data_IF_098526195992
#
_entry.id   IF_098526195992
#
_cell.length_a   1.000
_cell.length_b   1.000
_cell.length_c   1.000
_cell.angle_alpha   90.00
_cell.angle_beta   90.00
_cell.angle_gamma   90.00
#
_symmetry.space_group_name_H-M   'P 1'
#
loop_
_entity.id
_entity.type
_entity.pdbx_description
1 polymer ?
#
# COMPACT_ATOMS: atom_id res chain seq x y z
N UNK A 1 -12.65 -23.03 9.11
CA UNK A 1 -13.17 -21.82 8.40
C UNK A 1 -13.49 -20.30 9.39
N UNK A 2 -12.53 -19.67 9.76
CA UNK A 2 -13.16 -18.88 10.69
C UNK A 2 -14.61 -18.49 10.52
N UNK A 3 -15.31 -18.08 11.71
CA UNK A 3 -16.76 -17.54 12.02
C UNK A 3 -16.86 -16.18 11.30
N UNK A 4 -18.24 -15.70 11.06
CA UNK A 4 -18.59 -14.63 10.26
C UNK A 4 -18.15 -13.67 11.46
N UNK A 5 -18.65 -14.22 13.22
CA UNK A 5 -18.33 -13.16 14.39
C UNK A 5 -16.76 -12.65 14.24
N UNK A 6 -15.75 -13.53 13.90
CA UNK A 6 -14.52 -13.02 13.36
C UNK A 6 -14.04 -12.01 12.82
N UNK A 7 -15.06 -12.29 11.47
CA UNK A 7 -14.98 -11.08 10.68
C UNK A 7 -15.86 -9.82 10.61
N UNK A 8 -16.60 -9.96 11.71
CA UNK A 8 -17.07 -8.45 12.24
C UNK A 8 -16.61 -7.55 13.48
N UNK A 9 -15.86 -6.53 13.23
CA UNK A 9 -15.53 -5.84 14.37
C UNK A 9 -16.52 -5.55 15.43
N UNK A 10 -16.19 -6.38 16.83
CA UNK A 10 -17.07 -6.43 18.16
C UNK A 10 -17.23 -4.76 18.41
N UNK A 11 -17.96 -4.02 18.55
CA UNK A 11 -17.91 -2.54 18.93
C UNK A 11 -17.46 -1.29 18.14
N UNK A 12 -18.14 -0.50 17.77
CA UNK A 12 -17.65 0.73 16.89
C UNK A 12 -17.44 1.83 17.80
N UNK A 13 -17.75 1.62 19.24
CA UNK A 13 -17.65 2.16 20.52
C UNK A 13 -16.03 2.36 20.99
N UNK A 14 -15.44 1.20 20.72
CA UNK A 14 -14.02 1.19 21.42
C UNK A 14 -13.17 1.86 20.46
N UNK A 15 -13.05 2.25 19.51
CA UNK A 15 -12.32 2.98 18.40
C UNK A 15 -12.90 4.27 17.61
N UNK A 16 -12.81 5.61 19.07
CA UNK A 16 -13.34 6.40 18.84
C UNK A 16 -12.75 7.61 17.79
N UNK A 17 -11.64 7.08 16.79
CA UNK A 17 -10.81 7.85 16.28
C UNK A 17 -11.61 7.56 14.76
N UNK A 18 -12.26 8.36 14.50
CA UNK A 18 -12.54 8.62 12.76
C UNK A 18 -11.91 8.79 12.08
N UNK A 19 -10.67 9.58 12.41
CA UNK A 19 -9.47 9.90 11.35
C UNK A 19 -8.67 8.32 11.44
N UNK A 20 -8.60 7.25 11.85
CA UNK A 20 -8.10 5.88 11.68
C UNK A 20 -9.17 5.44 10.75
N UNK A 21 -10.51 5.14 10.74
CA UNK A 21 -11.72 4.11 10.93
C UNK A 21 -11.96 5.08 9.88
N UNK A 22 -12.62 4.49 8.76
CA UNK A 22 -14.18 4.98 8.48
C UNK A 22 -14.94 3.43 8.80
N UNK A 23 -16.43 4.31 9.03
CA UNK A 23 -17.52 3.21 9.73
C UNK A 23 -18.57 3.31 7.62
N UNK A 24 -18.08 4.08 7.05
CA UNK A 24 -19.22 4.04 6.22
C UNK A 24 -18.43 3.21 4.88
N UNK A 25 -17.42 3.12 4.74
CA UNK A 25 -16.38 2.81 3.58
C UNK A 25 -15.58 1.66 3.79
N UNK A 26 -15.16 1.05 2.61
CA UNK A 26 -13.80 -0.30 3.11
C UNK A 26 -13.45 -0.65 1.51
N UNK A 27 -12.10 -0.58 1.01
CA UNK A 27 -12.25 -0.91 -0.17
C UNK A 27 -12.36 -2.57 0.06
N UNK A 28 -12.51 -3.31 -0.55
CA UNK A 28 -13.25 -4.84 -1.17
C UNK A 28 -11.76 -5.31 -1.38
N UNK A 29 -10.91 -5.92 -0.60
CA UNK A 29 -10.12 -7.18 -1.18
C UNK A 29 -10.39 -7.86 -1.79
N UNK A 30 -10.06 -8.71 -2.69
CA UNK A 30 -9.68 -10.21 -3.36
C UNK A 30 -8.86 -11.08 -3.19
N UNK A 31 -9.57 -12.25 -2.86
CA UNK A 31 -8.44 -13.34 -2.56
C UNK A 31 -7.40 -13.83 -3.81
N UNK A 32 -6.44 -14.43 -3.63
CA UNK A 32 -5.25 -14.80 -3.84
C UNK A 32 -4.42 -15.90 -3.39
N UNK A 33 -4.50 -17.08 -3.88
CA UNK A 33 -4.05 -18.25 -3.60
C UNK A 33 -2.91 -18.67 -4.32
N UNK A 34 -1.78 -19.19 -3.66
CA UNK A 34 -0.72 -19.99 -4.42
C UNK A 34 -1.22 -21.57 -4.66
N UNK A 35 -0.66 -21.74 -5.69
CA UNK A 35 -0.55 -22.83 -6.79
C UNK A 35 0.48 -23.60 -7.20
N UNK A 36 0.65 -24.93 -7.36
CA UNK A 36 1.94 -25.89 -8.02
C UNK A 36 2.14 -25.09 -9.37
N UNK A 37 3.13 -24.66 -9.67
CA UNK A 37 3.64 -24.59 -11.31
C UNK A 37 4.59 -25.69 -11.59
N UNK A 38 4.10 -27.13 -11.68
CA UNK A 38 5.06 -28.31 -12.20
C UNK A 38 6.54 -28.44 -11.51
N UNK A 39 7.07 -28.80 -11.70
CA UNK A 39 7.84 -29.19 -10.81
C UNK A 39 9.27 -28.33 -10.60
N UNK A 40 8.68 -27.05 -9.87
CA UNK A 40 9.70 -26.31 -9.43
C UNK A 40 9.32 -24.70 -9.25
N UNK A 41 8.25 -24.50 -9.45
CA UNK A 41 7.64 -23.02 -8.69
C UNK A 41 5.93 -23.00 -7.90
N UNK A 42 5.96 -21.79 -7.97
CA UNK A 42 4.75 -21.81 -7.29
C UNK A 42 3.81 -20.78 -8.51
N UNK A 43 2.56 -20.31 -8.49
CA UNK A 43 2.05 -19.43 -9.13
C UNK A 43 1.07 -18.76 -8.23
N UNK A 44 0.63 -17.54 -8.65
CA UNK A 44 -0.69 -17.61 -7.43
C UNK A 44 -1.18 -16.89 -8.71
N UNK A 45 -2.80 -17.69 -8.03
CA UNK A 45 -4.62 -17.45 -8.74
C UNK A 45 -5.42 -16.74 -8.02
N UNK A 46 -5.89 -15.52 -9.27
CA UNK A 46 -7.01 -14.47 -8.66
C UNK A 46 -8.21 -15.80 -7.99
N UNK A 47 -8.96 -15.93 -6.96
CA UNK A 47 -10.21 -16.81 -6.48
C UNK A 47 -11.13 -16.33 -6.64
N UNK A 48 -11.35 -15.07 -6.39
CA UNK A 48 -13.05 -14.22 -6.56
C UNK A 48 -12.34 -12.83 -7.64
N UNK A 49 -13.57 -12.37 -7.61
CA UNK A 49 -13.81 -11.29 -8.89
C UNK A 49 -13.01 -10.31 -8.11
N UNK A 50 -12.11 -9.05 -9.37
CA UNK A 50 -11.19 -8.00 -8.59
C UNK A 50 -12.70 -7.01 -8.99
N UNK A 51 -12.88 -6.04 -7.48
CA UNK A 51 -13.83 -4.90 -8.02
C UNK A 51 -13.35 -3.90 -8.72
N UNK A 52 -14.80 -4.10 -9.63
CA UNK A 52 -15.17 -3.26 -11.03
C UNK A 52 -14.13 -3.79 -11.85
N UNK A 53 -13.48 -5.23 -12.24
CA UNK A 53 -13.29 -5.96 -12.99
C UNK A 53 -13.67 -7.13 -13.21
N UNK A 54 -14.84 -7.34 -14.18
CA UNK A 54 -15.74 -8.04 -14.79
C UNK A 54 -14.92 -9.57 -15.09
N UNK A 55 -14.97 -10.60 -14.63
CA UNK A 55 -14.09 -11.47 -14.59
C UNK A 55 -14.29 -12.74 -16.09
N UNK A 56 -15.26 -12.37 -16.68
CA UNK A 56 -15.92 -13.00 -17.93
C UNK A 56 -15.37 -11.93 -18.92
N UNK A 57 -15.65 -10.87 -18.74
CA UNK A 57 -15.27 -9.50 -19.92
C UNK A 57 -13.48 -9.23 -20.10
N UNK A 58 -12.89 -9.41 -18.84
CA UNK A 58 -11.33 -9.29 -18.87
C UNK A 58 -10.80 -10.25 -18.31
N UNK A 59 -11.08 -11.08 -18.67
CA UNK A 59 -10.18 -12.29 -17.71
C UNK A 59 -8.42 -12.72 -18.60
N UNK A 60 -8.64 -11.92 -19.61
CA UNK A 60 -6.78 -11.46 -19.87
C UNK A 60 -6.55 -10.21 -19.00
N UNK A 61 -7.11 -9.75 -18.29
CA UNK A 61 -6.43 -8.50 -17.38
C UNK A 61 -6.82 -9.55 -15.73
N UNK A 62 -6.82 -10.92 -15.48
CA UNK A 62 -6.90 -11.43 -14.61
C UNK A 62 -5.74 -12.14 -14.68
N UNK A 63 -5.30 -13.11 -15.88
CA UNK A 63 -4.06 -13.39 -15.96
C UNK A 63 -3.04 -12.55 -15.50
N UNK A 64 -2.78 -10.82 -16.30
CA UNK A 64 -1.78 -9.98 -15.92
C UNK A 64 -1.91 -9.76 -14.69
N UNK A 65 -2.40 -9.57 -13.90
CA UNK A 65 -2.58 -9.24 -12.58
C UNK A 65 -2.17 -10.60 -11.99
N UNK A 66 -2.63 -11.65 -12.02
CA UNK A 66 -1.56 -12.75 -11.19
C UNK A 66 -0.40 -13.09 -11.89
N UNK A 67 0.33 -12.71 -12.90
CA UNK A 67 1.35 -12.53 -13.38
C UNK A 67 2.25 -11.54 -12.66
N UNK A 68 1.97 -10.29 -12.33
CA UNK A 68 2.46 -9.07 -11.69
C UNK A 68 2.19 -9.31 -10.16
N UNK A 69 1.40 -10.40 -9.88
CA UNK A 69 1.35 -10.51 -8.56
C UNK A 69 2.62 -11.88 -8.01
N UNK A 70 3.09 -12.57 -8.74
CA UNK A 70 4.25 -13.53 -9.01
C UNK A 70 5.39 -12.54 -8.55
N UNK A 71 5.28 -11.66 -9.70
CA UNK A 71 6.75 -11.26 -9.60
C UNK A 71 6.97 -9.82 -8.47
N UNK A 72 5.79 -9.85 -7.37
CA UNK A 72 5.63 -8.92 -6.68
C UNK A 72 5.66 -9.94 -4.97
N UNK A 73 5.52 -11.25 -5.28
CA UNK A 73 5.68 -11.39 -3.95
C UNK A 73 7.26 -11.66 -3.53
N UNK A 74 8.12 -12.17 -4.35
CA UNK A 74 9.72 -11.87 -3.68
C UNK A 74 9.91 -10.54 -3.09
N UNK A 75 9.58 -9.49 -3.87
CA UNK A 75 10.07 -8.19 -3.80
C UNK A 75 8.26 -8.08 -2.47
N UNK A 76 7.72 -7.94 -1.59
CA UNK A 76 7.46 -8.24 -0.42
C UNK A 76 7.33 -8.89 0.90
N UNK A 77 8.60 -10.15 0.53
CA UNK A 77 8.99 -10.99 1.02
C UNK A 77 10.21 -10.15 1.96
N UNK A 78 11.03 -9.20 0.93
CA UNK A 78 12.33 -8.42 1.07
C UNK A 78 11.56 -7.46 2.09
N UNK A 79 10.42 -6.63 1.82
CA UNK A 79 9.65 -5.71 2.19
C UNK A 79 9.44 -6.03 3.86
N UNK A 80 8.57 -6.59 3.77
CA UNK A 80 7.98 -7.28 5.35
C UNK A 80 9.39 -7.91 5.83
N UNK A 81 10.23 -8.40 5.51
CA UNK A 81 11.56 -9.19 6.50
C UNK A 81 11.71 -7.97 7.00
N UNK A 82 12.17 -6.52 6.57
CA UNK A 82 13.21 -5.65 6.59
C UNK A 82 12.59 -4.75 8.15
N UNK A 83 10.92 -4.86 7.96
CA UNK A 83 9.84 -4.76 9.07
C UNK A 83 10.24 -5.13 10.81
N UNK A 84 10.13 -7.33 9.77
CA UNK A 84 10.18 -8.16 11.05
C UNK A 84 11.23 -8.45 12.21
N UNK A 85 12.50 -7.81 11.34
CA UNK A 85 13.80 -8.23 12.13
C UNK A 85 14.23 -7.74 13.21
N UNK A 86 14.29 -8.18 14.56
CA UNK A 86 14.31 -7.40 15.62
C UNK A 86 16.05 -6.87 15.65
N UNK A 87 15.84 -5.21 15.48
CA UNK A 87 16.93 -4.33 15.32
C UNK A 87 16.76 -3.53 14.76
N UNK A 88 15.89 -3.56 13.12
CA UNK A 88 15.61 -2.80 12.31
C UNK A 88 14.46 -2.80 12.67
N UNK A 89 14.22 -1.30 13.43
CA UNK A 89 13.65 -0.39 13.31
C UNK A 89 14.11 0.29 12.11
N UNK A 90 12.52 0.76 11.28
CA UNK A 90 12.99 1.12 10.08
C UNK A 90 14.10 2.67 10.47
N UNK A 91 15.31 2.69 10.73
CA UNK A 91 16.53 3.25 11.05
C UNK A 91 16.59 3.71 9.30
N UNK A 92 17.64 5.31 9.27
CA UNK A 92 18.27 5.43 8.08
C UNK A 92 19.56 4.00 8.36
N UNK A 93 19.19 3.76 9.53
CA UNK A 93 21.04 3.27 10.31
C UNK A 93 21.04 2.15 11.09
N UNK A 94 21.74 1.28 11.03
CA UNK A 94 22.38 0.03 11.71
C UNK A 94 23.61 1.05 12.84
N UNK A 95 23.08 0.87 14.25
CA UNK A 95 24.27 1.23 15.06
C UNK A 95 25.34 -0.41 14.85
N UNK A 96 26.31 0.33 14.62
CA UNK A 96 27.22 -0.62 14.53
C UNK A 96 27.61 -1.30 16.05
N UNK A 97 26.94 -2.33 16.46
CA UNK A 97 27.60 -2.31 18.10
C UNK A 97 28.89 -2.41 17.69
N UNK A 98 29.64 -1.76 18.80
CA UNK A 98 31.25 -1.54 18.20
C UNK A 98 32.38 -2.97 17.83
N UNK A 99 32.83 -2.42 16.66
CA UNK A 99 33.95 -3.07 16.24
C UNK A 99 33.89 -3.24 14.94
N UNK A 100 33.22 -3.08 14.27
CA UNK A 100 33.88 -3.50 12.60
C UNK A 100 33.44 -2.59 11.32
N UNK A 101 34.35 -2.62 10.17
CA UNK A 101 34.88 -1.90 8.99
C UNK A 101 33.32 -1.81 8.49
N UNK A 102 33.43 0.01 7.81
CA UNK A 102 32.09 0.30 6.83
C UNK A 102 32.39 -0.24 5.67
N UNK A 103 30.95 -0.71 5.27
CA UNK A 103 30.43 -1.13 3.86
C UNK A 103 30.56 0.22 2.80
N UNK A 104 31.32 0.32 2.04
CA UNK A 104 31.31 1.05 0.67
C UNK A 104 30.55 0.64 -0.27
N UNK A 105 29.14 1.76 -0.35
CA UNK A 105 28.39 1.73 -1.35
C UNK A 105 29.27 1.96 -3.23
N UNK A 106 28.98 0.71 -3.61
CA UNK A 106 29.80 0.67 -5.29
C UNK A 106 28.58 0.85 -6.04
N UNK A 107 29.09 1.87 -7.03
CA UNK A 107 28.20 2.48 -8.32
C UNK A 107 27.72 1.50 -8.69
N UNK A 108 26.45 1.93 -9.61
CA UNK A 108 25.60 1.01 -10.11
C UNK A 108 25.97 0.62 -11.21
N UNK A 109 26.42 -0.96 -11.50
CA UNK A 109 26.09 -1.56 -12.28
C UNK A 109 24.77 -2.19 -12.87
N UNK A 110 25.33 -3.10 -13.77
CA UNK A 110 23.77 -3.75 -14.05
C UNK A 110 23.21 -4.60 -12.96
N UNK A 111 22.00 -4.92 -13.19
CA UNK A 111 21.10 -5.21 -12.56
C UNK A 111 21.36 -7.06 -12.18
N UNK A 112 22.04 -7.34 -11.19
CA UNK A 112 21.69 -8.25 -11.02
C UNK A 112 20.41 -8.91 -9.62
N UNK A 113 19.50 -9.80 -9.52
CA UNK A 113 18.75 -10.07 -8.38
C UNK A 113 20.06 -9.90 -7.18
N UNK A 114 19.23 -9.01 -5.69
CA UNK A 114 20.19 -9.63 -5.08
C UNK A 114 20.50 -10.81 -4.81
N UNK A 115 21.89 -11.39 -4.91
CA UNK A 115 22.26 -12.47 -4.02
C UNK A 115 21.92 -12.01 -2.43
N UNK A 116 21.12 -12.76 -1.97
CA UNK A 116 20.88 -12.19 0.13
C UNK A 116 22.04 -12.09 0.38
N UNK A 117 22.48 -11.01 0.74
CA UNK A 117 23.57 -10.80 1.03
C UNK A 117 23.50 -10.48 2.54
N UNK A 118 23.34 -12.01 3.07
CA UNK A 118 23.21 -11.75 4.36
C UNK A 118 24.51 -10.92 5.56
N UNK A 119 23.79 -10.32 6.06
CA UNK A 119 24.57 -9.85 7.15
C UNK A 119 25.09 -10.73 8.22
N UNK A 120 25.97 -10.80 8.88
CA UNK A 120 26.45 -11.48 10.20
C UNK A 120 25.34 -11.69 11.33
N UNK A 121 24.57 -10.74 11.19
CA UNK A 121 23.22 -10.24 12.62
C UNK A 121 21.99 -12.05 12.46
N UNK A 122 22.50 -12.36 11.15
CA UNK A 122 20.57 -12.75 10.95
C UNK A 122 21.50 -14.17 11.56
N UNK A 123 22.49 -14.83 11.51
CA UNK A 123 23.19 -15.80 12.11
C UNK A 123 23.06 -16.25 13.62
N UNK A 124 22.35 -17.24 14.64
CA UNK A 124 22.61 -17.66 15.77
C UNK A 124 24.32 -17.90 16.29
N UNK A 125 24.31 -18.26 17.27
CA UNK A 125 25.07 -18.14 18.02
C UNK A 125 26.66 -19.24 17.79
N UNK A 126 25.82 -20.54 16.42
CA UNK A 126 26.33 -21.50 15.55
C UNK A 126 26.67 -20.94 14.40
N UNK A 127 26.13 -20.01 14.12
CA UNK A 127 26.39 -19.54 12.55
C UNK A 127 25.56 -20.01 11.86
N UNK A 128 24.54 -20.26 12.08
CA UNK A 128 23.08 -20.74 11.15
C UNK A 128 22.29 -19.53 11.25
N UNK A 129 21.49 -19.44 10.09
CA UNK A 129 20.70 -18.69 9.72
C UNK A 129 19.12 -18.71 10.88
N UNK A 130 18.86 -17.44 10.87
CA UNK A 130 17.61 -17.93 12.10
C UNK A 130 16.44 -17.54 11.07
N UNK A 131 16.02 -18.68 10.44
CA UNK A 131 15.04 -18.90 9.36
C UNK A 131 13.81 -18.20 10.00
N UNK A 132 13.37 -17.56 11.12
CA UNK A 132 12.37 -17.07 11.66
C UNK A 132 12.18 -15.69 11.60
N UNK A 133 13.41 -14.86 11.24
CA UNK A 133 13.38 -13.69 10.77
C UNK A 133 12.54 -12.99 8.98
N UNK A 134 12.98 -13.74 8.51
CA UNK A 134 12.14 -13.79 7.05
C UNK A 134 11.02 -14.36 7.00
N UNK A 135 10.38 -13.11 5.94
CA UNK A 135 8.95 -13.25 5.65
C UNK A 135 8.97 -13.76 4.50
N UNK A 136 8.20 -14.83 4.38
CA UNK A 136 8.36 -15.90 3.50
C UNK A 136 6.87 -15.97 3.32
N UNK A 137 6.13 -15.53 2.41
CA UNK A 137 4.57 -15.39 1.89
C UNK A 137 3.78 -16.74 0.95
N UNK A 138 4.51 -17.02 0.71
CA UNK A 138 4.40 -18.13 -0.06
C UNK A 138 4.04 -19.59 1.04
N UNK A 139 5.09 -19.98 1.90
CA UNK A 139 5.06 -20.74 2.86
C UNK A 139 4.15 -20.35 3.38
N UNK A 140 4.12 -19.29 4.85
CA UNK A 140 3.65 -18.82 5.50
C UNK A 140 1.83 -18.52 5.46
N UNK A 141 1.71 -18.75 3.99
CA UNK A 141 0.16 -18.69 3.85
C UNK A 141 -0.56 -19.64 2.64
N UNK A 142 0.38 -20.90 2.37
CA UNK A 142 -0.06 -21.61 1.54
C UNK A 142 -1.49 -21.85 1.57
N UNK A 143 -1.79 -22.01 2.90
CA UNK A 143 -3.21 -22.66 2.72
C UNK A 143 -4.47 -21.82 3.06
N UNK A 144 -4.32 -20.08 3.55
CA UNK A 144 -5.28 -19.52 3.86
C UNK A 144 -5.09 -18.30 2.54
N UNK A 145 -4.12 -18.41 1.47
CA UNK A 145 -3.69 -17.39 0.61
C UNK A 145 -3.32 -15.92 1.20
N UNK A 146 -3.66 -14.97 0.00
CA UNK A 146 -3.57 -13.46 0.79
C UNK A 146 -4.96 -12.77 0.41
N UNK A 147 -5.14 -12.07 0.49
CA UNK A 147 -6.30 -10.91 0.53
C UNK A 147 -5.22 -9.39 0.09
N UNK A 148 -5.53 -8.81 -1.53
CA UNK A 148 -5.02 -8.12 -2.28
C UNK A 148 -5.89 -6.66 -2.39
N UNK A 149 -5.73 -5.50 -3.19
CA UNK A 149 -6.35 -4.65 -3.61
C UNK A 149 -5.90 -4.34 -4.53
N UNK A 150 -6.83 -4.09 -5.55
CA UNK A 150 -6.30 -3.52 -7.27
C UNK A 150 -6.43 -2.19 -7.16
N UNK A 151 -5.46 -0.83 -7.52
CA UNK A 151 -5.93 0.40 -8.00
C UNK A 151 -5.40 0.70 -9.30
N UNK A 152 -5.93 0.90 -9.73
CA UNK A 152 -5.60 1.48 -11.53
C UNK A 152 -5.41 2.88 -11.31
N UNK A 153 -4.55 3.62 -11.95
CA UNK A 153 -4.56 4.75 -11.75
C UNK A 153 -3.62 5.69 -13.34
N UNK A 154 -4.06 6.39 -13.99
CA UNK A 154 -3.71 6.93 -14.87
C UNK A 154 -4.25 8.69 -14.76
N UNK A 155 -3.09 9.27 -15.26
CA UNK A 155 -2.82 11.06 -14.64
C UNK A 155 -2.32 11.05 -16.41
N UNK A 156 -3.42 11.90 -17.17
CA UNK A 156 -3.11 12.09 -18.25
C UNK A 156 -3.28 13.99 -18.15
N UNK A 157 -2.48 14.09 -19.14
CA UNK A 157 -1.89 15.43 -19.19
C UNK A 157 -2.20 15.56 -21.16
N UNK A 158 -2.83 17.14 -20.88
CA UNK A 158 -3.22 17.65 -22.21
C UNK A 158 -2.37 19.51 -22.38
N UNK A 159 -2.47 19.52 -23.75
CA UNK A 159 -1.60 20.74 -23.61
C UNK A 159 -2.88 21.77 -23.02
N UNK A 160 -3.92 21.82 -22.60
CA UNK A 160 -4.82 22.76 -22.27
C UNK A 160 -4.85 22.38 -20.17
N UNK A 161 -4.57 21.34 -19.93
CA UNK A 161 -3.90 20.61 -18.55
C UNK A 161 -2.47 20.08 -18.66
N UNK A 162 -1.24 21.09 -18.67
CA UNK A 162 0.11 19.88 -18.64
C UNK A 162 0.85 19.79 -18.09
N UNK A 163 0.36 20.21 -16.62
CA UNK A 163 0.40 19.89 -15.47
C UNK A 163 -0.59 19.31 -13.94
N UNK A 164 0.04 18.16 -13.63
CA UNK A 164 -0.30 17.41 -12.32
C UNK A 164 0.37 17.92 -11.20
N UNK A 165 -0.02 18.37 -10.11
CA UNK A 165 0.01 19.01 -9.14
C UNK A 165 0.85 17.96 -7.50
N UNK A 166 0.41 16.70 -8.06
CA UNK A 166 0.76 15.51 -7.23
C UNK A 166 -0.07 15.13 -6.39
N UNK A 167 0.07 14.31 -5.58
CA UNK A 167 -0.81 13.91 -4.20
C UNK A 167 0.30 14.62 -3.02
N UNK A 168 -1.15 14.83 -2.01
CA UNK A 168 -0.72 15.36 -0.96
C UNK A 168 -0.32 14.05 0.13
N UNK A 169 0.79 13.73 1.03
CA UNK A 169 1.33 13.05 1.91
C UNK A 169 0.27 12.37 2.55
N UNK A 170 0.13 10.79 2.54
CA UNK A 170 -0.98 9.68 2.62
C UNK A 170 -0.04 8.57 3.15
N UNK A 171 -0.78 7.59 3.80
CA UNK A 171 -0.61 6.41 4.28
C UNK A 171 -1.50 5.70 3.21
N UNK A 172 -1.38 4.66 2.94
CA UNK A 172 -2.19 3.59 1.92
C UNK A 172 -3.47 3.15 2.68
N UNK A 173 -4.67 3.32 2.02
CA UNK A 173 -6.22 2.90 3.59
C UNK A 173 -5.88 3.55 4.29
N UNK A 174 -7.22 3.30 4.95
CA UNK A 174 -6.88 3.74 6.90
C UNK A 174 -7.05 2.11 7.67
N UNK A 175 -7.07 2.67 8.83
CA UNK A 175 -7.22 0.65 9.97
C UNK A 175 -8.09 0.03 9.48
N UNK A 176 -9.53 -0.13 8.67
CA UNK A 176 -10.33 -0.99 8.28
C UNK A 176 -9.83 -1.27 7.13
N UNK A 177 -8.90 -1.09 5.92
CA UNK A 177 -8.47 -1.81 5.06
C UNK A 177 -6.97 -2.85 5.17
N UNK A 178 -6.74 -2.31 6.41
CA UNK A 178 -5.53 -2.96 7.01
C UNK A 178 -3.72 -3.39 6.09
N UNK A 179 -3.92 -2.54 5.08
CA UNK A 179 -3.02 -2.63 4.12
C UNK A 179 -1.17 -2.08 4.82
N UNK A 180 -0.70 -3.57 4.53
CA UNK A 180 0.56 -3.33 5.31
C UNK A 180 1.78 -2.89 4.35
N UNK A 181 1.46 -3.70 2.88
CA UNK A 181 2.53 -3.11 2.05
C UNK A 181 2.14 -2.75 0.72
N UNK A 182 2.61 -1.97 0.00
CA UNK A 182 2.47 -1.67 -1.55
C UNK A 182 3.38 -1.53 -2.46
N UNK A 183 2.38 -2.58 -3.82
CA UNK A 183 3.03 -2.62 -5.27
C UNK A 183 3.17 -1.23 -6.05
N UNK A 184 4.05 -0.67 -6.22
CA UNK A 184 3.48 0.45 -7.61
C UNK A 184 4.01 -0.34 -9.17
N UNK A 185 3.66 -0.75 -10.19
CA UNK A 185 3.89 -0.68 -11.37
C UNK A 185 3.64 0.33 -12.16
N UNK A 186 4.93 0.55 -12.87
CA UNK A 186 4.45 1.91 -14.11
C UNK A 186 4.42 1.17 -15.24
N UNK A 187 3.09 0.93 -16.14
CA UNK A 187 3.09 0.35 -17.48
C UNK A 187 2.95 1.43 -18.67
N UNK A 188 2.81 2.48 -18.15
CA UNK A 188 3.04 3.60 -19.54
C UNK A 188 3.73 4.98 -18.85
N UNK A 189 4.34 5.40 -19.59
CA UNK A 189 5.40 6.65 -19.36
C UNK A 189 5.27 7.02 -20.61
N UNK A 190 4.69 8.56 -21.06
CA UNK A 190 5.28 9.03 -22.19
C UNK A 190 4.89 10.42 -22.35
N UNK A 191 5.50 11.50 -22.86
CA UNK A 191 5.85 12.46 -23.00
C UNK A 191 5.50 13.42 -21.46
N UNK A 192 6.20 13.16 -20.50
CA UNK A 192 5.81 13.65 -19.33
C UNK A 192 7.31 13.75 -18.95
N UNK A 193 7.69 14.41 -17.92
CA UNK A 193 8.85 14.93 -16.89
C UNK A 193 9.06 13.85 -16.24
N UNK A 194 10.22 13.14 -15.54
CA UNK A 194 9.99 12.34 -14.60
C UNK A 194 9.05 12.01 -13.20
N UNK A 195 8.47 10.85 -13.15
CA UNK A 195 7.66 10.78 -12.08
C UNK A 195 8.26 10.53 -10.94
N UNK A 196 7.98 11.13 -9.93
CA UNK A 196 8.99 10.36 -8.89
C UNK A 196 8.02 9.73 -7.71
N UNK A 197 7.69 8.85 -6.15
CA UNK A 197 7.27 8.90 -4.97
C UNK A 197 8.33 9.51 -4.28
N UNK A 198 7.88 10.38 -3.11
CA UNK A 198 8.25 10.55 -2.22
C UNK A 198 8.05 10.01 -0.67
N UNK A 199 9.03 9.54 0.31
CA UNK A 199 8.61 8.69 1.39
C UNK A 199 8.89 9.99 2.39
N UNK A 200 7.77 9.43 3.42
CA UNK A 200 8.74 10.20 4.48
C UNK A 200 8.12 9.22 6.51
N UNK A 201 8.95 9.24 6.94
CA UNK A 201 7.91 8.81 8.24
C UNK A 201 8.16 9.89 9.28
N UNK A 202 7.25 9.18 10.93
CA UNK A 202 7.33 10.07 11.99
C UNK A 202 8.94 9.01 12.70
N UNK A 203 9.38 9.67 13.47
CA UNK A 203 10.64 8.82 14.37
C UNK A 203 9.46 8.62 15.39
N UNK A 204 9.63 7.12 16.18
CA UNK A 204 8.48 6.74 17.37
C UNK A 204 9.58 7.24 18.91
N UNK A 205 8.88 7.40 19.62
CA UNK A 205 8.79 8.07 21.02
C UNK A 205 10.17 6.70 21.45
N UNK A 206 10.38 6.14 20.97
CA UNK A 206 11.35 4.74 21.70
C UNK A 206 12.67 4.82 21.09
N UNK A 207 12.13 4.83 19.70
CA UNK A 207 13.29 5.66 18.58
C UNK A 207 14.23 6.80 19.05
N UNK A 208 13.13 7.94 19.21
CA UNK A 208 14.01 9.64 19.70
C UNK A 208 14.39 9.03 20.81
N UNK A 209 13.89 8.06 21.76
CA UNK A 209 14.47 8.38 23.40
C UNK A 209 16.04 7.73 22.95
N UNK A 210 15.82 6.40 22.43
CA UNK A 210 17.46 5.79 21.90
C UNK A 210 18.46 7.02 21.51
N UNK A 211 17.94 7.40 20.54
CA UNK A 211 18.52 8.37 19.96
C UNK A 211 19.40 9.50 20.62
N UNK A 212 18.08 10.17 21.72
CA UNK A 212 18.86 11.28 22.94
C UNK A 212 20.30 11.16 23.38
N UNK A 213 21.21 9.60 23.48
CA UNK A 213 21.62 9.42 24.19
C UNK A 213 22.64 9.77 23.17
N UNK A 214 22.48 9.07 21.77
CA UNK A 214 23.33 9.16 20.30
C UNK A 214 23.70 10.77 19.94
N UNK A 215 22.52 11.43 19.99
CA UNK A 215 22.19 12.35 19.05
C UNK A 215 23.26 13.79 20.23
N UNK A 216 23.31 13.38 21.72
CA UNK A 216 24.06 13.99 22.58
C UNK A 216 25.53 13.80 22.49
N UNK A 217 26.14 12.96 21.80
CA UNK A 217 26.85 12.20 21.37
C UNK A 217 28.10 12.44 20.22
N UNK A 218 29.28 12.72 20.05
CA UNK A 218 30.07 13.54 19.59
C UNK A 218 30.21 14.36 18.05
N UNK A 219 30.56 15.17 18.06
CA UNK A 219 30.54 15.98 16.78
C UNK A 219 30.16 16.07 15.50
N UNK A 220 30.54 14.44 14.94
CA UNK A 220 30.35 13.86 13.79
C UNK A 220 29.06 13.12 13.24
N UNK A 221 28.06 13.12 14.84
CA UNK A 221 27.12 11.83 15.03
C UNK A 221 25.98 12.95 13.90
N UNK A 222 25.54 13.40 13.68
CA UNK A 222 24.95 14.17 13.14
C UNK A 222 25.11 13.90 11.02
N UNK A 223 26.87 13.90 10.78
CA UNK A 223 27.01 13.82 9.54
C UNK A 223 26.43 11.87 9.45
N UNK A 224 26.70 11.19 10.37
CA UNK A 224 26.54 9.56 10.19
C UNK A 224 25.12 9.17 10.20
N UNK A 225 24.19 9.82 10.87
CA UNK A 225 23.12 9.55 11.65
C UNK A 225 21.72 10.63 10.82
N UNK A 226 22.60 11.76 10.18
CA UNK A 226 21.08 12.63 9.48
C UNK A 226 20.60 12.96 10.22
N UNK A 227 20.13 13.30 11.51
CA UNK A 227 19.60 13.99 12.57
C UNK A 227 20.49 14.73 13.61
N UNK A 228 19.85 15.49 13.69
CA UNK A 228 20.48 16.37 15.23
C UNK A 228 19.51 16.54 16.36
N UNK A 229 19.67 17.35 17.37
CA UNK A 229 19.40 17.62 18.61
C UNK A 229 18.39 18.85 17.63
N UNK A 230 16.84 18.91 17.98
CA UNK A 230 15.90 20.20 17.56
C UNK A 230 15.59 19.67 16.00
N UNK A 231 15.96 18.87 15.57
CA UNK A 231 15.74 18.23 13.92
C UNK A 231 13.78 18.05 14.01
N UNK A 232 13.23 18.56 13.04
CA UNK A 232 11.31 17.89 12.71
C UNK A 232 12.14 16.01 13.21
N UNK A 233 10.79 15.40 13.82
CA UNK A 233 10.28 14.29 14.09
C UNK A 233 9.91 13.86 12.92
N UNK A 234 9.53 14.38 11.86
CA UNK A 234 9.14 13.88 10.34
C UNK A 234 10.27 13.93 9.86
N UNK A 235 10.50 12.53 9.43
CA UNK A 235 12.37 12.40 7.92
C UNK A 235 12.03 12.42 7.26
N UNK A 236 12.41 13.26 6.15
CA UNK A 236 12.03 12.76 4.65
C UNK A 236 12.83 11.29 4.60
N UNK A 237 12.66 10.50 3.64
CA UNK A 237 13.23 8.93 3.89
C UNK A 237 14.16 8.97 2.42
N UNK A 238 13.30 9.62 1.21
CA UNK A 238 13.83 10.08 -0.27
C UNK A 238 12.53 10.19 -0.84
N UNK A 239 13.29 10.07 -2.23
CA UNK A 239 12.38 10.13 -3.34
C UNK A 239 13.03 8.94 -4.47
N UNK A 240 12.04 7.99 -4.90
CA UNK A 240 12.17 7.33 -5.97
C UNK A 240 11.41 7.88 -7.41
N UNK A 241 12.49 7.97 -8.37
CA UNK A 241 11.95 7.74 -9.53
C UNK A 241 10.78 6.90 -10.33
N UNK A 242 9.70 6.82 -10.52
CA UNK A 242 9.31 5.97 -11.37
C UNK A 242 9.64 5.86 -13.15
N UNK A 243 10.21 4.78 -13.52
CA UNK A 243 10.11 4.47 -15.01
C UNK A 243 9.24 3.39 -15.12
N UNK A 244 9.03 3.39 -16.62
CA UNK A 244 8.06 2.44 -17.87
C UNK A 244 9.00 1.09 -17.12
N UNK A 245 8.06 0.21 -16.85
CA UNK A 245 8.54 -0.90 -16.63
C UNK A 245 8.87 -1.20 -15.05
N UNK A 246 9.28 -0.44 -14.58
CA UNK A 246 9.80 -0.69 -13.08
C UNK A 246 8.36 -0.84 -12.26
N UNK A 247 8.82 -1.57 -11.43
CA UNK A 247 8.09 -2.38 -10.16
C UNK A 247 8.42 -1.45 -9.31
N UNK A 248 7.95 -1.17 -7.87
CA UNK A 248 8.63 -0.08 -6.54
C UNK A 248 7.54 -1.07 -5.25
N UNK A 249 8.17 -1.41 -4.59
CA UNK A 249 7.68 -2.28 -3.58
C UNK A 249 8.16 -1.53 -2.18
N UNK A 250 7.00 -1.00 -1.57
CA UNK A 250 7.02 0.01 -0.21
C UNK A 250 5.96 -0.28 1.11
N UNK A 251 6.91 -0.41 2.48
CA UNK A 251 5.68 -1.01 3.92
C UNK A 251 5.16 0.34 3.80
N UNK A 252 3.83 0.09 5.01
CA UNK A 252 2.68 1.16 4.67
C UNK A 252 2.89 1.56 5.98
N UNK A 253 4.12 1.74 6.53
CA UNK A 253 4.07 2.83 7.99
C UNK A 253 5.01 4.26 7.32
N UNK A 254 5.85 4.10 5.60
CA UNK A 254 5.99 5.68 5.27
C UNK A 254 4.55 6.25 5.05
N UNK A 255 4.61 7.22 4.74
CA UNK A 255 3.98 8.16 4.36
C UNK A 255 4.49 8.55 3.05
N UNK A 256 3.42 8.67 1.69
CA UNK A 256 4.10 8.34 0.46
C UNK A 256 3.65 9.53 -0.33
N UNK A 257 4.04 10.30 -1.25
CA UNK A 257 3.27 10.96 -2.34
C UNK A 257 3.54 11.31 -3.85
N UNK A 258 3.09 11.34 -4.29
CA UNK A 258 3.64 11.45 -5.77
C UNK A 258 3.94 12.98 -6.08
N UNK A 259 5.28 13.30 -6.83
CA UNK A 259 5.24 14.28 -6.84
C UNK A 259 4.82 15.27 -8.26
N UNK A 260 4.82 16.31 -8.29
CA UNK A 260 4.21 16.82 -9.66
C UNK A 260 4.96 16.46 -11.04
N UNK A 261 4.09 16.62 -12.20
CA UNK A 261 4.46 15.92 -13.24
C UNK A 261 3.82 17.08 -14.36
N UNK A 262 5.05 17.19 -15.23
CA UNK A 262 4.31 18.17 -16.18
C UNK A 262 4.77 17.55 -17.90
N UNK A 263 4.35 18.23 -18.73
CA UNK A 263 4.65 17.91 -19.86
C UNK A 263 5.86 18.10 -20.54
N UNK A 264 6.70 17.21 -21.00
CA UNK A 264 8.14 17.31 -21.72
C UNK A 264 7.94 18.66 -23.23
N UNK A 265 6.83 17.55 -23.88
CA UNK A 265 6.09 18.86 -25.18
C UNK A 265 5.19 19.33 -24.96
N UNK A 266 5.09 20.60 -24.54
CA UNK A 266 3.73 21.23 -24.32
C UNK A 266 2.83 21.56 -25.41
N UNK A 267 3.08 20.77 -26.71
CA UNK A 267 2.58 20.48 -28.18
C UNK A 267 1.52 19.21 -28.06
N UNK A 268 2.19 18.68 -27.30
CA UNK A 268 1.26 17.19 -27.60
C UNK A 268 0.98 16.63 -25.86
N UNK A 269 -0.21 15.27 -26.07
CA UNK A 269 0.00 15.08 -24.74
C UNK A 269 0.37 14.09 -24.39
N UNK A 270 0.57 13.64 -22.69
CA UNK A 270 1.26 12.93 -22.53
C UNK A 270 0.42 12.37 -21.43
N UNK A 271 0.87 10.73 -20.90
CA UNK A 271 0.24 10.41 -19.84
C UNK A 271 1.27 9.55 -18.83
N UNK A 272 0.86 9.40 -18.07
CA UNK A 272 1.49 7.93 -16.77
C UNK A 272 0.90 7.20 -16.19
N UNK A 273 1.11 5.93 -16.58
CA UNK A 273 0.11 4.95 -16.29
C UNK A 273 0.38 3.69 -15.17
N UNK A 274 -0.01 3.70 -13.92
CA UNK A 274 0.21 2.98 -12.83
C UNK A 274 -0.88 2.05 -12.43
N UNK A 275 -0.23 0.72 -11.75
CA UNK A 275 -1.41 -0.48 -11.19
C UNK A 275 -0.48 -0.46 -9.88
N UNK A 276 -1.57 -0.48 -8.99
CA UNK A 276 -0.86 -0.12 -7.56
C UNK A 276 -1.43 -2.15 -7.17
N UNK A 277 -0.39 -2.61 -6.81
CA UNK A 277 -1.33 -3.59 -5.42
C UNK A 277 -1.33 -3.37 -4.33
N UNK A 278 -1.92 -2.98 -3.52
CA UNK A 278 -1.93 -3.63 -1.95
C UNK A 278 -1.72 -4.62 -1.03
N UNK A 279 -1.00 -5.32 -0.68
CA UNK A 279 -1.26 -6.07 0.18
C UNK A 279 -2.21 -6.03 1.74
N UNK A 280 -2.99 -6.70 2.12
CA UNK A 280 -3.81 -6.29 3.19
C UNK A 280 -2.99 -7.53 3.86
N UNK A 281 -3.09 -7.11 5.39
CA UNK A 281 -1.96 -8.10 6.44
C UNK A 281 -2.48 -9.73 6.18
N UNK A 282 -2.04 -10.39 6.27
CA UNK A 282 -2.35 -11.74 5.52
C UNK A 282 -2.46 -12.22 6.95
N UNK A 283 -2.43 -11.58 8.25
CA UNK A 283 -2.47 -12.07 9.63
C UNK A 283 -4.06 -12.22 10.01
N UNK A 284 -4.49 -11.55 9.18
CA UNK A 284 -6.12 -11.18 9.86
C UNK A 284 -6.96 -10.66 8.28
N UNK A 285 -7.86 -11.53 8.33
CA UNK A 285 -8.67 -11.68 6.87
C UNK A 285 -9.39 -10.57 7.26
N UNK A 286 -10.16 -10.23 6.47
CA UNK A 286 -11.29 -9.48 6.45
C UNK A 286 -12.35 -9.68 5.31
N UNK A 287 -13.67 -9.23 4.82
CA UNK A 287 -14.59 -9.19 4.44
C UNK A 287 -13.93 -8.95 2.91
N UNK A 288 -13.82 -10.09 1.69
CA UNK A 288 -13.66 -10.01 0.12
C UNK A 288 -14.57 -10.05 -0.87
N UNK A 289 -14.33 -9.82 -1.84
CA UNK A 289 -15.24 -10.29 -3.16
C UNK A 289 -15.50 -11.56 -2.94
N UNK A 290 -14.89 -12.53 -2.38
CA UNK A 290 -15.04 -13.90 -1.88
C UNK A 290 -16.94 -13.63 -1.24
N UNK A 291 -17.08 -13.06 -0.22
CA UNK A 291 -17.93 -12.90 0.32
C UNK A 291 -19.09 -12.24 -0.35
N UNK A 292 -18.45 -10.78 -0.97
CA UNK A 292 -19.46 -9.68 -1.30
C UNK A 292 -19.79 -10.39 -2.62
N UNK A 293 -20.80 -10.04 -3.05
CA UNK A 293 -21.56 -10.39 -4.45
C UNK A 293 -21.05 -9.44 -5.21
N UNK A 294 -21.11 -9.38 -6.48
CA UNK A 294 -20.79 -8.08 -7.63
C UNK A 294 -21.34 -6.85 -7.66
N UNK A 295 -20.96 -6.14 -7.14
CA UNK A 295 -21.93 -4.99 -6.87
C UNK A 295 -22.61 -3.93 -7.79
N UNK A 296 -21.81 -4.10 -9.14
CA UNK A 296 -22.25 -3.46 -10.45
C UNK A 296 -24.02 -4.06 -11.07
N UNK A 297 -25.12 -3.18 -10.98
CA UNK A 297 -26.30 -3.78 -11.56
C UNK A 297 -26.00 -3.99 -13.22
N UNK A 298 -24.89 -3.54 -13.61
CA UNK A 298 -25.02 -3.78 -15.52
C UNK A 298 -24.42 -5.50 -15.79
N UNK A 299 -23.87 -5.33 -14.49
CA UNK A 299 -23.75 -7.04 -14.75
C UNK A 299 -24.36 -7.91 -13.93
N UNK A 300 -25.10 -7.93 -12.98
CA UNK A 300 -25.99 -8.72 -12.65
C UNK A 300 -27.14 -8.52 -13.56
N UNK A 301 -27.55 -7.24 -14.04
CA UNK A 301 -29.01 -7.52 -15.12
C UNK A 301 -28.42 -8.31 -16.33
N UNK A 302 -27.10 -8.56 -16.66
CA UNK A 302 -26.71 -9.07 -17.93
C UNK A 302 -26.66 -11.03 -17.41
N UNK A 303 -26.23 -11.41 -16.53
CA UNK A 303 -26.26 -12.57 -16.51
C UNK A 303 -27.62 -13.55 -16.02
N UNK A 304 -28.34 -12.36 -15.08
CA UNK A 304 -29.73 -12.43 -14.92
C UNK A 304 -30.79 -12.90 -16.37
N UNK A 305 -30.36 -11.68 -17.07
CA UNK A 305 -31.05 -12.20 -18.28
C UNK A 305 -30.79 -13.26 -19.33
N UNK A 306 -29.27 -13.67 -18.89
CA UNK A 306 -28.96 -14.96 -19.60
C UNK A 306 -29.55 -15.92 -19.19
N UNK A 307 -29.41 -15.98 -17.73
CA UNK A 307 -29.50 -17.23 -17.26
C UNK A 307 -31.22 -17.98 -16.98
N UNK A 308 -31.53 -16.62 -17.25
CA UNK A 308 -33.23 -17.01 -17.63
C UNK A 308 -34.18 -16.92 -18.68
N UNK A 309 -34.61 -17.55 -19.09
CA UNK A 309 -35.05 -17.84 -20.56
C UNK A 309 -36.79 -17.04 -20.85
N UNK A 310 -37.33 -16.74 -19.53
CA UNK A 310 -37.99 -16.10 -19.24
C UNK A 310 -37.98 -14.59 -19.58
N UNK A 311 -36.93 -13.75 -18.83
CA UNK A 311 -36.21 -12.60 -19.37
C UNK A 311 -35.74 -12.47 -20.60
N UNK A 312 -35.26 -13.63 -20.95
CA UNK A 312 -34.25 -13.55 -22.53
C UNK A 312 -35.67 -12.93 -23.19
N UNK A 313 -36.86 -13.64 -22.98
CA UNK A 313 -37.87 -13.29 -24.76
C UNK A 313 -38.20 -12.15 -24.10
N UNK A 314 -37.65 -11.00 -23.09
CA UNK A 314 -38.61 -9.96 -22.68
C UNK A 314 -38.16 -9.08 -23.79
N UNK A 315 -38.99 -7.97 -24.68
CA UNK A 315 -38.24 -7.00 -25.16
C UNK A 315 -37.28 -6.25 -24.29
N UNK A 316 -36.36 -5.48 -25.71
CA UNK A 316 -35.08 -4.91 -24.16
C UNK A 316 -35.27 -4.05 -23.52
N UNK A 317 -36.01 -2.91 -24.43
CA UNK A 317 -36.56 -1.38 -23.53
C UNK A 317 -37.58 -2.32 -22.17
N UNK A 318 -38.64 -3.32 -22.48
CA UNK A 318 -39.11 -3.44 -20.87
C UNK A 318 -37.86 -3.84 -19.78
N UNK A 319 -36.98 -4.78 -20.89
CA UNK A 319 -35.92 -5.14 -19.51
C UNK A 319 -35.41 -4.05 -18.75
N UNK A 320 -35.37 -3.56 -19.48
CA UNK A 320 -33.81 -1.82 -19.16
C UNK A 320 -34.99 -0.91 -18.63
N UNK A 321 -36.32 -1.36 -18.40
CA UNK A 321 -37.06 -0.88 -17.44
C UNK A 321 -37.42 -1.62 -16.10
N UNK A 322 -37.12 -2.68 -16.28
CA UNK A 322 -37.19 -3.73 -15.33
C UNK A 322 -36.01 -3.50 -13.89
N UNK A 323 -34.84 -3.37 -15.00
CA UNK A 323 -33.54 -3.25 -14.12
C UNK A 323 -33.19 -1.66 -13.40
N UNK A 324 -34.18 -0.72 -14.25
CA UNK A 324 -34.15 0.86 -13.80
C UNK A 324 -34.44 0.72 -12.33
N UNK A 325 -35.66 -0.13 -12.78
CA UNK A 325 -36.62 -0.04 -11.20
C UNK A 325 -35.97 -0.76 -10.38
N UNK A 326 -34.55 -1.78 -10.02
CA UNK A 326 -34.12 -2.29 -8.55
C UNK A 326 -33.63 -1.24 -8.20
N UNK A 327 -34.03 -0.90 -6.97
CA UNK A 327 -33.39 -0.20 -6.26
C UNK A 327 -32.35 -0.45 -5.35
N UNK A 328 -31.51 0.20 -4.33
CA UNK A 328 -30.71 -0.36 -3.28
C UNK A 328 -29.67 -1.34 -3.96
N UNK A 329 -29.26 -2.21 -4.19
CA UNK A 329 -28.74 -3.54 -4.82
C UNK A 329 -29.43 -4.48 -5.93
N UNK A 330 -29.11 -4.16 -6.74
CA UNK A 330 -27.01 -3.69 -7.02
C UNK A 330 -26.93 -2.50 -7.46
N UNK A 331 -25.81 -1.76 -7.32
CA UNK A 331 -25.81 -0.74 -7.39
C UNK A 331 -25.72 -0.19 -8.80
N UNK A 332 -26.25 0.95 -8.80
CA UNK A 332 -26.45 2.04 -10.43
C UNK A 332 -24.94 2.28 -10.68
N UNK A 333 -25.03 3.07 -11.98
CA UNK A 333 -23.66 3.72 -12.67
C UNK A 333 -23.43 4.83 -11.74
N UNK A 334 -24.92 5.50 -11.35
CA UNK A 334 -24.83 6.87 -11.15
C UNK A 334 -24.66 6.76 -9.30
N UNK A 335 -25.32 6.32 -9.22
CA UNK A 335 -25.69 6.12 -7.61
C UNK A 335 -23.64 5.72 -6.75
N UNK A 336 -23.11 4.85 -7.97
CA UNK A 336 -21.75 3.81 -8.05
C UNK A 336 -21.03 5.28 -7.77
N UNK A 337 -20.89 6.28 -8.99
CA UNK A 337 -20.04 7.12 -9.00
C UNK A 337 -20.69 8.47 -8.16
N UNK A 338 -21.47 8.41 -7.10
CA UNK A 338 -21.39 9.28 -6.16
C UNK A 338 -21.44 8.78 -4.81
N UNK A 339 -21.21 6.77 -4.57
CA UNK A 339 -20.54 6.65 -3.33
C UNK A 339 -19.28 6.93 -3.88
N UNK A 340 -18.56 7.01 -4.99
CA UNK A 340 -17.01 7.04 -4.80
C UNK A 340 -16.18 8.11 -4.84
N UNK A 341 -17.32 9.29 -5.30
CA UNK A 341 -17.16 10.77 -5.09
C UNK A 341 -16.95 11.03 -2.83
N UNK A 342 -17.69 10.88 -2.79
CA UNK A 342 -18.31 10.68 -1.46
C UNK A 342 -16.81 10.27 -0.51
N UNK A 343 -16.47 8.82 -0.77
CA UNK A 343 -15.42 8.25 -0.38
C UNK A 343 -14.46 8.93 -0.69
N UNK A 344 -14.24 9.00 -1.59
CA UNK A 344 -12.69 10.24 -2.03
C UNK A 344 -12.58 11.41 -0.89
N UNK A 345 -13.48 12.13 -0.65
CA UNK A 345 -13.87 13.53 -0.22
C UNK A 345 -13.82 13.03 1.18
N UNK A 346 -14.15 11.90 1.86
CA UNK A 346 -13.81 11.45 3.18
C UNK A 346 -12.18 10.98 3.37
N UNK A 347 -11.74 10.47 2.51
CA UNK A 347 -10.81 9.84 2.70
C UNK A 347 -9.33 11.17 2.22
N UNK A 348 -9.83 12.45 1.81
CA UNK A 348 -9.31 13.33 1.67
C UNK A 348 -9.30 14.22 2.81
N UNK A 349 -10.09 14.57 3.94
CA UNK A 349 -10.10 14.85 5.28
C UNK A 349 -9.80 14.11 5.79
N UNK A 350 -10.02 12.88 5.90
CA UNK A 350 -9.07 11.91 6.89
C UNK A 350 -7.70 11.77 6.86
N UNK A 351 -7.16 11.91 5.52
CA UNK A 351 -5.81 12.47 5.07
C UNK A 351 -4.95 13.82 5.76
N UNK A 352 -5.54 14.71 5.43
CA UNK A 352 -5.45 16.30 5.90
C UNK A 352 -5.31 16.13 7.37
N UNK A 353 -6.62 15.46 7.80
CA UNK A 353 -6.39 15.32 9.58
C UNK A 353 -5.44 14.72 10.39
N UNK A 354 -4.69 13.78 9.54
CA UNK A 354 -3.98 12.70 10.12
C UNK A 354 -2.60 13.58 10.01
N UNK A 355 -2.08 14.15 8.29
CA UNK A 355 -1.38 14.93 8.31
C UNK A 355 -1.15 16.01 9.90
N UNK A 356 -1.99 16.37 9.73
CA UNK A 356 -2.30 17.94 10.74
C UNK A 356 -2.13 16.65 12.24
N UNK A 357 -2.29 15.98 12.39
CA UNK A 357 -2.23 15.43 13.77
C UNK A 357 -0.92 15.16 13.88
N UNK A 358 -0.25 14.91 13.11
CA UNK A 358 1.03 14.20 13.41
C UNK A 358 1.89 15.19 12.99
N UNK A 359 1.35 16.42 12.43
CA UNK A 359 2.51 17.98 12.68
C UNK A 359 1.96 18.45 13.93
N UNK A 360 1.13 18.39 14.32
CA UNK A 360 0.83 19.31 15.68
C UNK A 360 1.40 18.44 17.33
N UNK A 361 1.40 16.69 17.02
CA UNK A 361 2.21 16.39 18.07
C UNK A 361 3.73 16.98 18.15
N UNK A 362 4.19 17.67 17.21
CA UNK A 362 5.17 18.58 17.58
C UNK A 362 5.35 19.61 18.59
N UNK A 363 4.07 20.27 18.69
CA UNK A 363 4.16 21.36 19.25
C UNK A 363 4.25 21.06 20.88
N UNK A 364 3.56 20.20 21.33
CA UNK A 364 3.13 20.23 22.93
C UNK A 364 4.67 18.71 23.23
N UNK A 365 5.29 18.24 22.55
CA UNK A 365 6.60 17.78 23.13
C UNK A 365 7.32 18.38 23.31
N UNK A 366 8.23 19.34 23.03
CA UNK A 366 9.15 20.60 23.08
C UNK A 366 8.59 21.56 24.28
N UNK A 367 7.78 21.53 24.78
CA UNK A 367 7.82 22.30 26.19
C UNK A 367 8.59 21.57 27.20
N UNK A 368 9.76 21.04 26.79
CA UNK A 368 10.48 20.88 28.31
C UNK A 368 10.53 21.78 29.00
N UNK A 369 9.68 22.85 29.75
CA UNK A 369 10.20 23.66 30.80
C UNK A 369 11.41 22.92 31.43
N UNK A 370 12.38 24.06 31.38
CA UNK A 370 13.42 24.23 32.60
C UNK A 370 12.91 23.90 33.45
N UNK A 371 12.38 23.00 34.29
CA UNK A 371 12.22 23.06 35.90
C UNK A 371 13.60 22.32 36.58
N UNK A 372 15.05 23.27 36.31
CA UNK A 372 15.54 22.84 37.15
C UNK A 372 15.83 23.59 38.09
N UNK A 373 15.82 23.36 39.17
CA UNK A 373 16.02 23.90 40.56
C UNK A 373 14.54 24.02 41.56
N UNK A 374 14.30 23.24 43.22
CA UNK A 374 14.42 23.90 44.11
C UNK A 374 13.77 23.66 45.23
N UNK A 375 14.24 22.55 46.06
CA UNK A 375 14.10 22.39 47.70
C UNK A 375 12.71 22.32 48.62
N UNK A 376 12.68 20.64 48.69
CA UNK A 376 12.76 20.45 50.16
C UNK A 376 13.04 19.03 50.65
#
# INVERSE_FOLDING_TARGET
MPSQEDCIQKDPSKYPNEMAWSHRFQYLPFDVKFDKRGEGGSHTRVISYINNVHPAAHQYFYSVVEKLIDVTIPMFNQTLTDIKAPGYSNQRFHVAVLGRDPMIVKEPGDFHPPQQRATRQWLDSQGRFQDWLFVDLEKEFWNIGLQMILRVTEINLTPEKPRYDGEEWHVQGRMNERICATAVYTYGIHNTTPASLSFRRRINAEEAMLAKDYIQSPPWAPELYGARSGDPVIQHMGDITISENRLVTYPNIFQTRLLPIELVDMSKPGHVKLLTLHLVDPNRRMMSTAMVPPQRRDWWAREVRVDNARFWRLPREVWDKIVEMVDEYPIGTEEGEEMRQEFKAESERAREKHTRAMMNYLEWDLDWEDNDSVYV
#
